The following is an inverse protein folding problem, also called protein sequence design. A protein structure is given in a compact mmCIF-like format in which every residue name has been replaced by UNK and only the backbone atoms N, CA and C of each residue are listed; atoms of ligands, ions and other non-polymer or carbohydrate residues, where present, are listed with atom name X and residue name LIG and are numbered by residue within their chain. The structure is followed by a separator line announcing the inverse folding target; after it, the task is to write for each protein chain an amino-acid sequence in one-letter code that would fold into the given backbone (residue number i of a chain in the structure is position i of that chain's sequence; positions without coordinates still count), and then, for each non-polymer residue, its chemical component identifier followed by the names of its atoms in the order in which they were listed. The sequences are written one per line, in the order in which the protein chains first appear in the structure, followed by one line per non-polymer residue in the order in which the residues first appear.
data_IF_326311803011
#
_entry.id   IF_326311803011
#
_cell.length_a   1.000
_cell.length_b   1.000
_cell.length_c   1.000
_cell.angle_alpha   90.00
_cell.angle_beta   90.00
_cell.angle_gamma   90.00
#
_symmetry.space_group_name_H-M   'P 1'
#
loop_
_entity.id
_entity.type
_entity.pdbx_description
1 polymer ?
#
# COMPACT_ATOMS: atom_id res chain seq x y z
N UNK A 1 -13.80 5.50 6.62
CA UNK A 1 -13.74 4.02 6.70
C UNK A 1 -12.58 3.51 5.74
N UNK A 2 -11.65 3.29 6.20
CA UNK A 2 -10.29 2.78 5.29
C UNK A 2 -10.42 1.52 5.00
N UNK A 3 -9.60 1.42 3.89
CA UNK A 3 -9.28 0.32 2.63
C UNK A 3 -9.04 -1.01 3.89
N UNK A 4 -10.07 -1.98 3.81
CA UNK A 4 -9.78 -3.45 4.69
C UNK A 4 -8.16 -4.27 4.24
N UNK A 5 -7.50 -3.85 4.41
CA UNK A 5 -6.09 -4.40 4.34
C UNK A 5 -5.37 -5.10 5.26
N UNK A 6 -4.72 -6.75 4.90
CA UNK A 6 -4.43 -7.34 6.36
C UNK A 6 -3.32 -8.08 5.45
N UNK A 7 -2.67 -8.47 6.46
CA UNK A 7 -1.28 -9.98 6.14
C UNK A 7 -2.09 -10.99 5.65
N UNK A 8 -1.43 -11.21 4.11
CA UNK A 8 -2.17 -12.30 3.38
C UNK A 8 -2.35 -13.86 4.47
N UNK A 9 -2.95 -14.36 4.81
CA UNK A 9 -2.67 -15.99 5.41
C UNK A 9 -1.86 -16.79 4.72
N UNK A 10 -2.09 -16.52 3.63
CA UNK A 10 -1.39 -17.78 2.97
C UNK A 10 -0.41 -17.22 1.52
N UNK A 11 0.27 -17.73 1.04
CA UNK A 11 1.20 -17.65 -0.16
C UNK A 11 0.06 -17.97 -0.91
N UNK A 12 -0.85 -17.41 -1.69
CA UNK A 12 -1.52 -17.65 -3.17
C UNK A 12 -0.59 -17.63 -4.68
N UNK A 13 -1.32 -17.33 -5.73
CA UNK A 13 -0.89 -17.27 -7.20
C UNK A 13 -0.79 -16.36 -7.01
N UNK A 14 -1.81 -15.32 -6.91
CA UNK A 14 -1.74 -14.00 -6.67
C UNK A 14 -0.52 -13.34 -5.99
N UNK A 15 -0.47 -13.59 -4.75
CA UNK A 15 0.85 -12.91 -4.08
C UNK A 15 1.69 -13.25 -4.52
N UNK A 16 2.56 -14.39 -4.97
CA UNK A 16 3.50 -15.16 -5.02
C UNK A 16 3.77 -14.01 -7.12
N UNK A 17 2.46 -13.81 -7.65
CA UNK A 17 2.70 -12.99 -8.81
C UNK A 17 3.14 -11.72 -8.58
N UNK A 18 2.36 -10.82 -7.00
CA UNK A 18 2.78 -9.47 -6.75
C UNK A 18 4.40 -9.84 -6.53
N UNK A 19 5.02 -10.63 -5.70
CA UNK A 19 6.21 -10.58 -4.97
C UNK A 19 7.09 -10.83 -6.25
N UNK A 20 6.84 -11.47 -7.35
CA UNK A 20 7.71 -11.54 -8.71
C UNK A 20 7.74 -9.85 -9.55
N UNK A 21 6.76 -9.58 -9.48
CA UNK A 21 6.63 -7.96 -10.00
C UNK A 21 7.67 -7.05 -9.43
N UNK A 22 7.62 -6.88 -7.93
CA UNK A 22 8.67 -6.47 -6.99
C UNK A 22 9.68 -6.69 -7.25
N UNK A 23 10.11 -7.83 -6.59
CA UNK A 23 11.74 -8.48 -6.70
C UNK A 23 11.31 -9.94 -7.42
N UNK A 24 11.66 -10.13 -8.93
CA UNK A 24 11.71 -11.25 -9.30
C UNK A 24 12.20 -12.80 -8.74
N UNK A 25 11.85 -13.65 -8.80
CA UNK A 25 12.41 -15.12 -8.02
C UNK A 25 12.62 -14.99 -6.27
N UNK A 26 11.98 -14.05 -5.86
CA UNK A 26 12.40 -13.79 -3.89
C UNK A 26 11.38 -14.23 -3.43
N UNK A 27 11.68 -15.19 -2.22
CA UNK A 27 11.20 -16.13 -1.49
C UNK A 27 10.00 -14.98 -0.70
N UNK A 28 8.87 -14.45 -0.20
CA UNK A 28 8.46 -14.12 0.68
C UNK A 28 8.28 -14.57 1.99
N UNK A 29 8.50 -14.35 3.35
CA UNK A 29 8.64 -14.84 4.78
C UNK A 29 7.85 -13.93 5.36
N UNK A 30 7.17 -14.53 6.44
CA UNK A 30 6.71 -14.38 7.53
C UNK A 30 7.65 -14.16 8.73
N UNK A 31 6.99 -13.10 9.32
CA UNK A 31 7.79 -12.28 10.19
C UNK A 31 6.86 -11.79 11.29
N UNK A 32 7.48 -12.42 12.50
CA UNK A 32 6.96 -11.55 13.57
C UNK A 32 6.63 -10.15 13.86
N UNK A 33 5.73 -9.30 13.76
CA UNK A 33 5.80 -7.76 14.73
C UNK A 33 6.06 -7.86 15.78
N UNK A 34 7.08 -6.82 16.34
CA UNK A 34 7.28 -6.66 17.58
C UNK A 34 7.55 -5.39 17.91
N UNK A 35 6.48 -4.11 17.88
CA UNK A 35 6.91 -2.98 17.95
C UNK A 35 7.33 -2.51 19.15
N UNK A 36 8.28 -1.45 18.91
CA UNK A 36 9.30 -1.14 20.45
C UNK A 36 8.08 0.04 20.87
N UNK A 37 8.43 0.58 22.24
CA UNK A 37 7.54 1.39 22.55
C UNK A 37 6.94 3.13 22.50
N UNK A 38 8.38 3.65 21.50
CA UNK A 38 8.40 4.45 20.74
C UNK A 38 8.23 4.77 19.45
N UNK A 39 8.15 3.43 18.87
CA UNK A 39 7.68 2.98 17.65
C UNK A 39 6.58 4.08 16.86
N UNK A 40 6.66 4.33 16.11
CA UNK A 40 5.65 5.38 15.05
C UNK A 40 4.62 4.61 14.42
N UNK A 41 3.81 4.46 14.07
CA UNK A 41 2.66 4.13 13.17
C UNK A 41 2.92 4.51 11.72
N UNK A 42 3.39 3.63 10.52
CA UNK A 42 3.36 3.98 9.26
C UNK A 42 5.10 4.92 9.27
N UNK A 43 5.86 4.88 9.97
CA UNK A 43 7.37 5.53 9.86
C UNK A 43 8.58 4.18 10.33
N UNK A 44 8.33 3.24 9.18
CA UNK A 44 8.83 1.68 9.49
C UNK A 44 10.68 2.47 9.27
N UNK A 45 10.99 3.21 8.45
CA UNK A 45 12.50 3.85 8.33
C UNK A 45 12.86 4.29 9.27
N UNK A 46 12.50 5.06 9.86
CA UNK A 46 12.47 5.57 10.94
C UNK A 46 13.11 5.18 12.36
N UNK A 47 11.94 4.01 12.61
CA UNK A 47 11.99 2.96 13.86
C UNK A 47 12.96 2.65 13.50
N UNK A 48 13.17 1.42 12.86
CA UNK A 48 14.37 0.72 12.54
C UNK A 48 15.77 0.98 12.28
N UNK A 49 15.89 2.74 12.05
CA UNK A 49 17.05 3.59 12.18
C UNK A 49 17.05 3.23 13.83
N UNK A 50 16.32 3.69 14.40
CA UNK A 50 16.10 3.85 15.93
C UNK A 50 16.37 2.35 16.84
N UNK A 51 16.04 1.45 16.17
CA UNK A 51 16.40 0.33 17.18
C UNK A 51 17.66 -0.24 16.29
N UNK A 52 17.89 0.16 15.27
CA UNK A 52 19.62 -0.17 14.85
C UNK A 52 20.85 1.15 16.37
N UNK A 53 20.24 2.27 16.18
CA UNK A 53 21.22 3.43 16.93
C UNK A 53 21.15 2.86 18.82
N UNK A 54 19.95 1.88 18.75
CA UNK A 54 20.08 1.49 21.03
C UNK A 54 20.84 0.01 20.37
N UNK A 55 20.10 -0.82 19.63
CA UNK A 55 20.45 -2.36 20.11
C UNK A 55 21.14 -3.15 18.55
N UNK A 56 22.15 -1.95 18.08
CA UNK A 56 23.09 -2.81 16.55
C UNK A 56 22.01 -3.35 16.20
N UNK A 57 22.57 -4.00 14.57
CA UNK A 57 22.00 -5.18 14.00
C UNK A 57 22.03 -4.40 12.96
N UNK A 58 21.14 -4.29 11.95
CA UNK A 58 20.87 -3.85 10.33
C UNK A 58 19.87 -3.77 9.85
N UNK A 59 19.06 -2.74 8.99
CA UNK A 59 18.17 -2.18 8.21
C UNK A 59 18.03 -3.16 6.80
N UNK A 60 17.13 -4.27 6.79
CA UNK A 60 16.55 -4.49 5.52
C UNK A 60 15.49 -4.19 4.69
N UNK A 61 15.38 -3.74 3.75
CA UNK A 61 15.07 -2.76 3.11
C UNK A 61 13.87 -4.13 2.01
N UNK A 62 13.02 -3.42 1.59
CA UNK A 62 11.47 -4.88 1.17
C UNK A 62 10.46 -4.41 0.90
N UNK A 63 9.22 -5.06 0.73
CA UNK A 63 8.03 -5.09 0.41
C UNK A 63 6.88 -5.80 1.64
N UNK A 64 6.26 -4.98 2.37
CA UNK A 64 5.12 -5.69 3.01
C UNK A 64 4.44 -6.39 2.19
N UNK A 65 3.93 -7.16 1.87
CA UNK A 65 2.74 -7.15 1.38
C UNK A 65 1.40 -7.35 2.20
N UNK A 66 0.15 -7.24 1.12
CA UNK A 66 -0.97 -6.84 2.44
C UNK A 66 -2.12 -7.61 1.32
N UNK A 67 -2.74 -7.75 1.72
CA UNK A 67 -4.06 -8.40 1.00
C UNK A 67 -5.36 -7.41 1.74
N UNK A 68 -6.46 -7.66 0.81
CA UNK A 68 -7.80 -7.12 0.81
C UNK A 68 -8.27 -7.88 0.04
N UNK A 69 -9.14 -8.63 0.92
CA UNK A 69 -9.92 -10.27 0.49
C UNK A 69 -10.95 -9.86 -0.94
N UNK A 70 -10.85 -10.73 -2.00
CA UNK A 70 -11.43 -10.84 -3.34
C UNK A 70 -11.15 -9.31 -3.68
N UNK A 71 -11.09 -7.71 -3.12
CA UNK A 71 -9.99 -7.09 -4.58
C UNK A 71 -8.94 -7.07 -4.52
N UNK A 72 -8.27 -6.81 -3.65
CA UNK A 72 -6.72 -6.76 -4.53
C UNK A 72 -5.59 -7.16 -3.38
N UNK A 73 -4.24 -7.67 -4.15
CA UNK A 73 -2.98 -7.76 -3.41
C UNK A 73 -2.35 -6.22 -3.58
N UNK A 74 -1.23 -5.70 -2.40
CA UNK A 74 -0.50 -4.33 -2.33
C UNK A 74 0.81 -4.80 -2.02
N UNK A 75 1.91 -4.49 -2.45
CA UNK A 75 3.29 -4.52 -2.07
C UNK A 75 3.54 -3.00 -1.41
N UNK A 76 3.66 -2.84 -0.16
CA UNK A 76 4.23 -1.62 0.45
C UNK A 76 5.78 -1.62 0.62
N UNK A 77 5.97 -0.34 0.01
CA UNK A 77 8.06 -0.77 0.36
C UNK A 77 8.36 -0.48 1.91
N UNK A 78 8.89 -1.46 3.05
CA UNK A 78 8.69 -1.64 4.08
C UNK A 78 10.44 -1.64 4.03
N UNK A 79 10.87 -1.47 5.94
CA UNK A 79 12.23 -1.66 6.11
C UNK A 79 11.57 -2.27 7.77
N UNK A 80 12.19 -3.43 7.74
CA UNK A 80 12.42 -4.65 9.16
C UNK A 80 13.62 -4.35 9.18
N UNK A 81 14.18 -4.75 11.33
CA UNK A 81 15.10 -4.63 11.55
C UNK A 81 15.61 -6.11 12.00
N UNK A 82 17.47 -6.18 11.46
CA UNK A 82 17.78 -7.65 11.12
C UNK A 82 18.60 -7.40 12.35
N UNK A 83 18.14 -8.20 13.65
CA UNK A 83 19.00 -8.28 14.64
C UNK A 83 20.52 -8.79 14.77
N UNK A 84 21.67 -8.04 16.04
CA UNK A 84 22.84 -8.78 15.65
C UNK A 84 22.87 -10.24 15.46
N UNK A 85 21.87 -10.85 15.62
CA UNK A 85 22.35 -12.47 15.74
C UNK A 85 21.40 -13.29 13.83
N UNK A 86 20.85 -12.18 13.25
CA UNK A 86 20.75 -12.40 12.12
C UNK A 86 19.24 -12.76 12.06
N UNK A 87 18.40 -12.63 13.01
CA UNK A 87 17.20 -12.36 13.02
C UNK A 87 16.22 -11.47 12.48
N UNK A 88 15.27 -11.17 11.25
CA UNK A 88 14.50 -10.62 10.86
C UNK A 88 12.98 -10.10 11.61
N UNK A 89 12.87 -9.20 11.99
CA UNK A 89 11.61 -8.58 13.08
C UNK A 89 11.06 -7.40 12.41
N UNK A 90 9.81 -7.23 12.65
CA UNK A 90 9.07 -5.92 12.02
C UNK A 90 8.76 -5.37 13.77
N UNK A 91 9.56 -3.98 13.73
CA UNK A 91 9.55 -2.86 14.77
C UNK A 91 8.92 -2.21 15.12
N UNK A 92 7.80 -2.27 13.80
CA UNK A 92 6.69 -0.99 13.12
C UNK A 92 5.44 -1.25 13.85
N UNK A 93 4.95 -0.55 14.87
CA UNK A 93 3.45 -1.06 14.85
C UNK A 93 2.74 -0.72 13.76
N UNK A 94 1.28 -1.87 13.72
CA UNK A 94 0.70 -1.94 12.60
C UNK A 94 -1.22 -1.15 12.99
N UNK A 95 -1.57 -0.43 12.21
CA UNK A 95 -2.85 0.11 12.01
C UNK A 95 -3.92 -1.02 13.21
N UNK A 96 -3.73 -1.95 12.79
CA UNK A 96 -4.89 -3.14 12.95
C UNK A 96 -4.33 -4.32 14.06
N UNK A 97 -3.40 -3.91 14.58
CA UNK A 97 -2.64 -4.41 15.73
C UNK A 97 -1.99 -6.28 14.48
N UNK A 98 -1.69 -6.13 13.17
CA UNK A 98 -1.21 -7.35 12.64
C UNK A 98 0.10 -7.68 13.95
N UNK A 99 -0.05 -9.15 13.70
CA UNK A 99 1.68 -10.06 15.29
C UNK A 99 2.44 -10.57 14.00
N UNK A 100 1.91 -10.60 12.80
CA UNK A 100 3.40 -10.97 11.85
C UNK A 100 2.36 -10.18 10.52
N UNK A 101 3.77 -10.16 9.91
CA UNK A 101 3.52 -9.98 8.31
C UNK A 101 4.09 -10.71 7.40
N UNK A 102 3.89 -10.40 5.68
CA UNK A 102 4.28 -11.33 4.67
C UNK A 102 5.75 -10.26 4.00
N UNK A 103 6.65 -10.50 4.33
CA UNK A 103 7.55 -9.83 3.68
C UNK A 103 8.55 -10.31 2.51
N UNK A 104 8.77 -9.07 1.72
CA UNK A 104 9.73 -9.45 0.29
C UNK A 104 10.93 -8.47 0.64
N UNK A 105 12.45 -9.86 1.26
CA UNK A 105 12.90 -8.91 1.20
C UNK A 105 14.08 -8.46 -0.21
N UNK A 106 14.45 -7.14 -0.39
CA UNK A 106 14.98 -6.36 -1.48
C UNK A 106 16.61 -6.27 -0.90
N UNK A 107 17.36 -6.83 -0.95
CA UNK A 107 18.59 -6.49 -0.63
C UNK A 107 19.34 -5.64 -1.68
N UNK A 108 19.16 -5.45 -2.56
CA UNK A 108 19.41 -4.39 -3.61
C UNK A 108 19.20 -3.18 -3.10
N UNK A 109 17.79 -2.95 -2.35
CA UNK A 109 17.51 -1.55 -2.46
C UNK A 109 17.84 -1.13 -1.16
N UNK A 110 17.78 0.22 -1.11
CA UNK A 110 17.81 1.14 0.40
C UNK A 110 17.06 2.30 0.33
N UNK A 111 16.88 3.05 1.34
CA UNK A 111 15.86 4.14 1.69
C UNK A 111 16.67 4.97 1.26
N UNK A 112 16.04 6.00 0.55
CA UNK A 112 16.89 7.31 0.48
C UNK A 112 16.35 8.75 0.49
N UNK A 113 15.17 8.28 1.15
CA UNK A 113 14.71 9.51 1.66
C UNK A 113 13.32 9.76 0.44
N UNK A 114 13.05 8.58 0.10
CA UNK A 114 12.02 8.91 -1.30
C UNK A 114 11.15 8.27 -1.37
N UNK A 115 9.14 9.26 -1.22
CA UNK A 115 8.33 8.32 -1.33
C UNK A 115 8.21 7.09 -2.13
N UNK A 116 8.04 5.83 -1.98
CA UNK A 116 7.81 4.92 -3.09
C UNK A 116 6.32 4.30 -3.36
N UNK A 117 5.88 4.44 -4.28
CA UNK A 117 4.58 4.25 -4.51
C UNK A 117 4.60 2.77 -4.28
N UNK A 118 3.18 2.38 -3.81
CA UNK A 118 2.54 0.65 -3.71
C UNK A 118 2.48 -0.10 -4.54
N UNK A 119 2.86 -0.88 -5.30
CA UNK A 119 2.75 -1.86 -6.61
C UNK A 119 1.64 -2.58 -6.18
N UNK A 120 0.07 -2.09 -6.85
CA UNK A 120 -0.99 -2.84 -6.69
C UNK A 120 -1.65 -3.54 -7.59
N UNK A 121 -1.95 -4.72 -7.15
CA UNK A 121 -2.47 -5.94 -8.31
C UNK A 121 -4.20 -6.30 -7.85
N UNK A 122 -4.93 -5.99 -8.62
CA UNK A 122 -6.21 -6.55 -8.54
C UNK A 122 -6.38 -8.07 -8.42
N UNK A 123 -7.23 -8.51 -7.99
CA UNK A 123 -7.34 -10.11 -7.31
C UNK A 123 -8.39 -10.23 -9.04
N UNK A 124 -9.45 -9.71 -9.51
CA UNK A 124 -10.21 -9.94 -10.19
C UNK A 124 -10.33 -8.52 -11.33
N UNK A 125 -10.77 -9.04 -12.74
CA UNK A 125 -10.88 -8.19 -13.53
C UNK A 125 -12.22 -7.26 -12.92
N UNK A 126 -12.43 -6.55 -12.70
CA UNK A 126 -13.41 -5.85 -12.46
C UNK A 126 -13.10 -4.03 -12.47
N UNK A 127 -14.17 -3.48 -12.78
CA UNK A 127 -13.44 -1.76 -13.43
C UNK A 127 -13.23 -0.88 -11.77
N UNK A 128 -14.37 -0.96 -11.49
CA UNK A 128 -14.12 -0.16 -9.79
C UNK A 128 -12.69 -0.81 -8.98
N UNK A 129 -12.46 -1.80 -9.03
CA UNK A 129 -11.04 -1.99 -8.52
C UNK A 129 -10.15 -1.43 -9.17
N UNK A 130 -10.16 -1.39 -11.00
CA UNK A 130 -9.03 -0.72 -11.42
C UNK A 130 -8.83 0.69 -11.28
N UNK A 131 -10.44 1.31 -11.10
CA UNK A 131 -10.34 2.75 -11.01
C UNK A 131 -9.86 2.86 -9.16
N UNK A 132 -9.87 2.28 -8.41
CA UNK A 132 -9.35 2.13 -6.77
C UNK A 132 -8.17 2.24 -7.48
N UNK A 133 -7.15 1.71 -8.09
CA UNK A 133 -5.60 1.38 -8.03
C UNK A 133 -5.42 2.61 -8.84
N UNK A 134 -5.88 2.92 -9.98
CA UNK A 134 -5.15 4.46 -10.45
C UNK A 134 -5.45 5.04 -9.88
N UNK A 135 -6.71 5.74 -9.12
CA UNK A 135 -6.95 6.90 -8.42
C UNK A 135 -5.83 7.20 -7.09
N UNK A 136 -5.40 5.59 -6.51
CA UNK A 136 -4.36 5.33 -5.48
C UNK A 136 -3.06 5.78 -6.33
N UNK A 137 -2.71 5.46 -7.49
CA UNK A 137 -1.41 5.84 -8.01
C UNK A 137 -1.47 7.37 -8.47
N UNK A 138 -2.61 8.03 -8.90
CA UNK A 138 -2.71 9.02 -9.62
C UNK A 138 -2.17 10.38 -8.22
N UNK A 139 -2.76 9.76 -6.96
CA UNK A 139 -2.45 10.71 -5.43
C UNK A 139 -1.04 10.30 -5.72
N UNK A 140 -0.46 9.47 -5.60
CA UNK A 140 1.16 9.27 -5.64
C UNK A 140 1.82 10.22 -6.48
N UNK A 141 1.38 9.96 -7.74
CA UNK A 141 1.92 11.31 -9.23
C UNK A 141 1.69 12.11 -8.15
N UNK A 142 0.65 12.66 -7.93
CA UNK A 142 0.83 14.06 -7.13
C UNK A 142 1.79 14.64 -5.99
N UNK A 143 1.71 13.57 -5.16
CA UNK A 143 2.85 13.99 -4.24
C UNK A 143 3.75 13.55 -4.54
N UNK A 144 4.42 13.20 -5.51
CA UNK A 144 5.83 12.39 -5.85
C UNK A 144 6.23 13.88 -7.22
N UNK A 145 5.26 14.30 -7.25
CA UNK A 145 5.79 15.53 -9.33
C UNK A 145 6.54 16.75 -8.15
N UNK A 146 7.86 16.84 -9.33
CA UNK A 146 8.66 17.92 -9.33
C UNK A 146 9.47 17.96 -8.27
N UNK A 147 9.68 18.78 -6.91
CA UNK A 147 10.75 19.09 -5.86
C UNK A 147 9.93 18.12 -4.47
N UNK A 148 8.56 17.72 -4.81
CA UNK A 148 8.36 17.15 -3.64
C UNK A 148 8.93 15.51 -4.01
N UNK A 149 8.96 15.12 -5.06
CA UNK A 149 9.67 13.66 -4.82
C UNK A 149 10.73 13.34 -3.62
N UNK A 150 11.42 14.46 -3.82
CA UNK A 150 12.68 14.20 -2.95
C UNK A 150 12.04 14.93 -1.23
N UNK A 151 10.92 15.37 -1.06
CA UNK A 151 10.44 15.70 0.58
C UNK A 151 10.06 14.37 1.38
N UNK A 152 10.73 14.55 2.56
CA UNK A 152 10.07 13.27 3.71
C UNK A 152 9.28 13.81 4.65
N UNK A 153 8.30 13.44 4.57
CA UNK A 153 7.50 13.84 6.14
C UNK A 153 6.38 14.60 5.19
N UNK A 154 6.24 15.76 5.65
CA UNK A 154 4.67 16.84 5.69
C UNK A 154 5.29 17.07 3.94
N UNK A 155 4.57 16.78 3.26
CA UNK A 155 4.38 17.36 1.31
C UNK A 155 3.04 18.14 1.12
N UNK A 156 3.90 19.41 1.06
CA UNK A 156 2.52 20.48 0.80
C UNK A 156 2.13 19.87 -0.64
N UNK A 157 0.64 20.26 -0.66
CA UNK A 157 0.07 19.76 -1.78
C UNK A 157 -1.35 20.61 -2.11
N UNK A 158 -1.19 21.61 -3.34
CA UNK A 158 -2.31 22.48 -3.16
C UNK A 158 -3.36 21.40 -3.66
N UNK A 159 -4.54 21.94 -2.52
CA UNK A 159 -5.51 20.95 -1.92
C UNK A 159 -6.48 20.85 -3.49
N UNK A 160 -6.58 21.88 -4.40
CA UNK A 160 -6.83 21.31 -5.90
C UNK A 160 -6.43 20.53 -6.72
N UNK A 161 -5.17 20.59 -6.57
CA UNK A 161 -4.33 19.48 -7.31
C UNK A 161 -4.96 17.82 -6.86
N UNK A 162 -4.99 17.50 -5.06
CA UNK A 162 -4.67 16.54 -3.92
C UNK A 162 -6.66 15.76 -4.15
N UNK A 163 -7.47 17.22 -3.76
CA UNK A 163 -8.78 16.95 -3.28
C UNK A 163 -9.56 15.87 -3.86
N UNK A 164 -9.65 16.15 -5.03
CA UNK A 164 -10.57 15.59 -5.99
C UNK A 164 -10.12 14.41 -6.28
N UNK A 165 -8.84 13.47 -5.71
CA UNK A 165 -8.46 12.40 -6.46
C UNK A 165 -8.15 11.61 -5.15
N UNK A 166 -8.33 12.32 -3.49
CA UNK A 166 -8.80 11.92 -2.28
C UNK A 166 -10.14 11.38 -2.47
N UNK A 167 -11.47 12.23 -2.54
CA UNK A 167 -12.76 12.26 -2.74
C UNK A 167 -13.03 10.75 -3.77
N UNK A 168 -12.59 10.95 -4.65
CA UNK A 168 -12.54 10.03 -5.57
C UNK A 168 -11.93 8.51 -5.28
N UNK A 169 -10.76 8.76 -4.93
CA UNK A 169 -10.40 7.34 -3.89
C UNK A 169 -11.32 6.74 -2.24
N UNK A 170 -11.57 7.55 -2.22
CA UNK A 170 -12.31 7.63 -0.98
C UNK A 170 -13.78 7.14 -1.43
N UNK A 171 -14.88 7.22 -2.34
CA UNK A 171 -15.77 7.21 -2.47
C UNK A 171 -15.83 5.79 -3.14
N UNK A 172 -14.41 5.21 -3.74
CA UNK A 172 -14.13 3.81 -4.51
C UNK A 172 -13.83 2.71 -3.75
N UNK A 173 -13.10 3.26 -2.56
CA UNK A 173 -12.86 2.36 -1.17
C UNK A 173 -14.32 2.07 -0.48
N UNK A 174 -14.94 3.13 -0.10
CA UNK A 174 -15.97 2.93 0.25
C UNK A 174 -17.15 1.88 -0.40
N UNK A 175 -17.07 1.90 -1.76
CA UNK A 175 -18.01 1.48 -2.72
C UNK A 175 -17.40 -0.60 -2.18
N UNK A 176 -15.85 -0.35 -2.70
CA UNK A 176 -15.36 -1.68 -2.66
C UNK A 176 -15.73 -2.66 -1.19
N UNK A 177 -15.95 -1.42 -0.01
CA UNK A 177 -15.80 -1.70 1.52
C UNK A 177 -17.86 -2.59 1.01
N UNK A 178 -18.45 -1.81 0.98
CA UNK A 178 -19.84 -2.16 0.47
C UNK A 178 -20.51 -3.40 0.06
N UNK A 179 -19.05 -4.37 -0.71
CA UNK A 179 -19.23 -5.19 -1.65
C UNK A 179 -19.51 -4.85 -3.11
N UNK A 180 -19.80 -3.74 -3.40
CA UNK A 180 -19.87 -3.33 -4.73
C UNK A 180 -18.91 -3.75 -5.56
N UNK A 181 -19.65 -3.66 -6.53
CA UNK A 181 -18.82 -4.35 -8.04
C UNK A 181 -19.35 -3.12 -9.17
N UNK A 182 -18.38 -3.67 -10.49
CA UNK A 182 -18.42 -2.80 -11.80
C UNK A 182 -20.15 -2.73 -12.21
N UNK A 183 -21.30 -3.90 -12.37
CA UNK A 183 -21.86 -4.34 -12.28
C UNK A 183 -23.36 -3.89 -11.31
N UNK A 184 -22.80 -3.30 -9.81
CA UNK A 184 -23.75 -3.10 -9.52
C UNK A 184 -23.96 -1.84 -9.55
N UNK A 185 -25.76 -1.55 -8.56
CA UNK A 185 -25.46 -0.06 -8.38
C UNK A 185 -24.67 1.01 -7.74
N UNK A 186 -24.51 1.83 -8.49
CA UNK A 186 -23.45 3.04 -7.81
C UNK A 186 -24.01 3.34 -6.72
N UNK A 187 -22.83 3.32 -5.56
CA UNK A 187 -22.91 3.84 -4.29
C UNK A 187 -23.57 5.64 -3.66
N UNK A 188 -23.86 6.21 -5.43
CA UNK A 188 -24.43 7.54 -5.08
C UNK A 188 -25.97 7.39 -5.42
N UNK A 189 -26.28 6.15 -4.81
CA UNK A 189 -27.63 5.96 -4.83
C UNK A 189 -28.57 6.33 -6.51
N UNK A 190 -27.52 6.83 -7.72
CA UNK A 190 -28.27 6.65 -8.79
C UNK A 190 -28.98 5.84 -9.55
N UNK A 191 -29.26 5.00 -8.85
CA UNK A 191 -29.72 3.43 -9.51
C UNK A 191 -29.01 2.96 -10.88
N UNK A 192 -27.87 3.53 -11.76
CA UNK A 192 -27.44 3.19 -12.66
C UNK A 192 -26.30 2.57 -11.99
N UNK A 193 -25.89 1.48 -12.84
CA UNK A 193 -24.71 0.48 -12.88
C UNK A 193 -23.31 1.08 -12.64
N UNK A 194 -22.06 0.87 -11.68
CA UNK A 194 -21.47 2.14 -11.68
C UNK A 194 -20.32 2.24 -12.77
N UNK A 195 -20.08 1.14 -13.41
CA UNK A 195 -19.79 1.71 -14.88
C UNK A 195 -20.44 2.53 -16.00
N UNK A 196 -21.67 2.68 -15.86
CA UNK A 196 -22.11 3.87 -16.38
C UNK A 196 -22.71 4.70 -15.55
N UNK A 197 -22.09 5.36 -14.30
CA UNK A 197 -22.18 6.27 -13.37
C UNK A 197 -20.83 6.92 -13.12
N UNK A 198 -20.31 6.65 -12.21
CA UNK A 198 -19.22 7.26 -11.47
C UNK A 198 -18.17 6.57 -12.36
N UNK A 199 -18.16 5.56 -12.78
CA UNK A 199 -17.05 4.79 -13.80
C UNK A 199 -16.82 5.61 -14.91
N UNK A 200 -17.53 6.39 -15.86
CA UNK A 200 -17.69 6.69 -16.70
C UNK A 200 -16.67 8.01 -16.89
N UNK A 201 -17.28 8.70 -15.54
CA UNK A 201 -16.47 9.77 -15.24
C UNK A 201 -14.89 9.75 -14.93
N UNK A 202 -14.65 8.44 -14.19
CA UNK A 202 -13.14 7.90 -14.01
C UNK A 202 -12.53 7.65 -15.57
N UNK A 203 -13.25 7.12 -16.15
CA UNK A 203 -12.80 7.09 -17.37
C UNK A 203 -12.66 8.30 -18.42
N UNK A 204 -13.28 9.02 -18.09
CA UNK A 204 -12.99 10.43 -19.00
C UNK A 204 -11.84 11.18 -18.37
N UNK A 205 -11.70 10.76 -17.14
CA UNK A 205 -9.94 11.64 -16.38
C UNK A 205 -9.15 11.11 -16.42
N UNK A 206 -8.71 9.70 -16.93
CA UNK A 206 -7.65 9.31 -17.12
C UNK A 206 -7.40 8.95 -18.94
N UNK A 207 -8.77 8.96 -19.62
CA UNK A 207 -8.99 8.63 -20.97
C UNK A 207 -8.73 9.72 -21.87
N UNK A 208 -7.97 10.89 -21.42
CA UNK A 208 -7.76 12.30 -22.17
C UNK A 208 -6.34 12.33 -22.83
#
# INVERSE_FOLDING_TARGET
MSTITTTPPKITIAVRRLTDSVVLGAEPIYLPVRPEADAIVHECFPNVQAKIARDGGQMLCGWQLWEWPDVLVEAEFHAVWVSPCGEPIDVSPKPEGETRILFVPDPGRRYEGLAIDNVRMPLSDDLLIRHFIQMSEAIVGVMNRGKRATQYGHVSVPANEIQPLLQARAFLGQSLAAGLREHTPCLCGSGRKYARCHGSHVEAFFGS
#
